data_IF_660653458378
#
_entry.id   IF_660653458378
#
_cell.length_a   1.000
_cell.length_b   1.000
_cell.length_c   1.000
_cell.angle_alpha   90.00
_cell.angle_beta   90.00
_cell.angle_gamma   90.00
#
_symmetry.space_group_name_H-M   'P 1'
#
loop_
_entity.id
_entity.type
_entity.pdbx_description
1 polymer ?
#
# COMPACT_ATOMS: atom_id res chain seq x y z
N UNK A 1 -12.36 0.65 10.97
CA UNK A 1 -12.27 1.87 10.20
C UNK A 1 -11.37 1.33 9.08
N UNK A 2 -11.56 1.56 7.66
CA UNK A 2 -10.41 0.94 6.58
C UNK A 2 -8.99 1.76 7.01
N UNK A 3 -8.46 0.59 6.62
CA UNK A 3 -6.81 0.46 7.19
C UNK A 3 -5.89 -0.29 5.90
N UNK A 4 -4.80 0.20 5.85
CA UNK A 4 -3.91 -0.13 4.76
C UNK A 4 -3.74 -1.59 5.50
N UNK A 5 -4.04 -2.24 6.16
CA UNK A 5 -3.55 -3.74 6.58
C UNK A 5 -4.28 -4.32 6.51
N UNK A 6 -5.76 -3.50 5.99
CA UNK A 6 -7.33 -4.40 5.82
C UNK A 6 -7.35 -4.14 4.06
N UNK A 7 -6.39 -3.80 3.75
CA UNK A 7 -6.62 -3.10 1.89
C UNK A 7 -5.92 -4.11 1.22
N UNK A 8 -7.05 -5.33 0.53
CA UNK A 8 -6.20 -6.39 -0.76
C UNK A 8 -5.07 -6.15 -1.19
N UNK A 9 -4.87 -4.19 -1.83
CA UNK A 9 -3.55 -4.29 -2.16
C UNK A 9 -2.45 -3.77 -1.61
N UNK A 10 -2.43 -3.82 -0.22
CA UNK A 10 -1.19 -3.72 0.70
C UNK A 10 -0.81 -4.96 1.09
N UNK A 11 0.95 -4.77 0.87
CA UNK A 11 1.48 -6.03 1.15
C UNK A 11 2.43 -5.60 2.35
N UNK A 12 2.42 -6.64 3.18
CA UNK A 12 2.74 -6.69 4.38
C UNK A 12 4.82 -6.58 4.53
N UNK A 13 5.60 -5.93 4.96
CA UNK A 13 6.88 -5.94 4.25
C UNK A 13 7.49 -6.01 5.89
N UNK A 14 7.78 -5.51 6.63
CA UNK A 14 8.34 -5.58 8.12
C UNK A 14 8.10 -4.67 8.85
N UNK A 15 7.24 -5.46 10.43
CA UNK A 15 6.57 -4.47 11.50
C UNK A 15 5.11 -4.30 10.66
N UNK A 16 5.12 -2.94 11.21
CA UNK A 16 4.07 -2.11 10.88
C UNK A 16 3.86 -1.62 9.47
N UNK A 17 4.60 -1.78 8.81
CA UNK A 17 5.17 -0.98 7.25
C UNK A 17 4.45 -2.42 6.58
N UNK A 18 4.26 -1.50 5.51
CA UNK A 18 4.49 -2.06 3.44
C UNK A 18 4.07 -1.52 2.71
N UNK A 19 3.72 -2.15 1.71
CA UNK A 19 3.74 -1.30 0.09
C UNK A 19 2.29 -1.48 -0.43
N UNK A 20 2.03 -0.09 -0.82
CA UNK A 20 0.26 0.11 -1.61
C UNK A 20 0.92 -0.64 -3.44
N UNK A 21 0.58 -1.88 -4.07
CA UNK A 21 0.48 -2.13 -4.63
C UNK A 21 -0.36 -0.98 -6.02
N UNK A 22 -1.21 -0.43 -5.49
CA UNK A 22 -1.87 0.25 -6.73
C UNK A 22 -1.46 1.65 -7.36
N UNK A 23 -0.69 2.17 -6.57
CA UNK A 23 0.18 3.14 -6.45
C UNK A 23 1.72 2.43 -7.32
N UNK A 24 2.00 1.94 -8.17
CA UNK A 24 3.05 1.86 -8.45
C UNK A 24 4.07 3.09 -8.81
N UNK A 25 5.54 2.84 -8.71
CA UNK A 25 5.98 4.22 -8.73
C UNK A 25 6.27 4.77 -10.70
N UNK A 26 6.00 5.62 -10.85
CA UNK A 26 6.33 6.11 -12.10
C UNK A 26 7.50 5.74 -12.95
N UNK A 27 7.20 4.88 -13.87
CA UNK A 27 8.27 4.22 -14.78
C UNK A 27 9.24 5.22 -15.19
N UNK A 28 10.07 5.89 -13.79
CA UNK A 28 11.95 6.86 -14.49
C UNK A 28 12.40 5.53 -14.56
N UNK A 29 12.75 5.17 -15.77
CA UNK A 29 14.03 4.24 -16.33
C UNK A 29 15.23 4.08 -15.29
N UNK A 30 15.50 4.49 -14.45
CA UNK A 30 16.37 4.89 -13.38
C UNK A 30 16.22 3.41 -11.98
N UNK A 31 16.79 2.40 -11.89
CA UNK A 31 16.83 1.63 -11.64
C UNK A 31 17.01 1.07 -9.96
N UNK A 32 15.80 2.26 -9.68
CA UNK A 32 15.30 1.78 -7.87
C UNK A 32 13.91 2.21 -7.73
N UNK A 33 12.78 1.82 -8.17
CA UNK A 33 11.55 1.78 -8.60
C UNK A 33 11.20 1.53 -6.98
N UNK A 34 10.85 1.83 -5.48
CA UNK A 34 10.77 2.49 -4.78
C UNK A 34 9.12 2.07 -4.96
N UNK A 35 8.29 1.14 -4.29
CA UNK A 35 6.68 1.53 -4.07
C UNK A 35 6.46 2.15 -2.37
N UNK A 36 5.65 3.23 -2.81
CA UNK A 36 5.12 4.22 -1.52
C UNK A 36 5.09 2.96 -0.24
N UNK A 37 6.11 3.12 0.58
CA UNK A 37 5.69 2.34 1.90
C UNK A 37 4.87 3.55 3.23
N UNK A 38 3.36 2.69 3.33
CA UNK A 38 2.98 3.16 4.44
C UNK A 38 2.74 2.44 5.75
N UNK A 39 2.23 2.63 6.92
CA UNK A 39 2.09 2.44 7.91
C UNK A 39 0.71 1.26 8.07
N UNK A 40 0.94 0.22 8.58
CA UNK A 40 -0.47 -1.05 8.67
C UNK A 40 -2.01 0.13 8.94
N UNK A 41 -1.68 1.08 10.27
CA UNK A 41 -2.85 1.80 10.41
C UNK A 41 -3.01 3.04 9.66
N UNK A 42 -2.49 3.19 8.61
CA UNK A 42 -3.03 4.21 7.75
C UNK A 42 -4.32 4.14 6.51
N UNK A 43 -4.36 5.01 6.05
CA UNK A 43 -5.64 5.00 5.36
C UNK A 43 -5.27 6.44 4.17
N UNK A 44 -5.47 5.53 2.59
CA UNK A 44 -4.96 6.82 1.36
C UNK A 44 -6.64 7.17 0.84
N UNK A 45 -7.89 7.01 1.19
CA UNK A 45 -8.80 6.87 0.83
C UNK A 45 -10.14 6.34 -0.22
N UNK A 46 -8.34 5.09 -0.88
CA UNK A 46 -8.90 4.76 -1.88
C UNK A 46 -9.73 3.13 -1.79
N UNK A 47 -9.17 2.78 -0.31
CA UNK A 47 -10.20 1.43 0.27
C UNK A 47 -11.37 1.60 0.63
N UNK A 48 -12.25 1.15 -0.25
CA UNK A 48 -13.71 0.80 -0.06
C UNK A 48 -13.34 -0.79 0.73
N UNK A 49 -15.09 -0.60 1.91
CA UNK A 49 -15.31 -1.94 2.71
C UNK A 49 -15.04 -3.38 1.87
N UNK A 50 -15.58 -3.44 0.47
CA UNK A 50 -15.40 -4.13 -0.37
C UNK A 50 -14.19 -4.87 -0.80
N UNK A 51 -13.26 -4.29 -0.65
CA UNK A 51 -11.76 -4.47 -1.18
C UNK A 51 -10.99 -5.16 0.59
N UNK A 52 -11.53 -5.37 1.43
CA UNK A 52 -11.25 -6.02 2.77
C UNK A 52 -11.30 -7.77 2.48
N UNK A 53 -9.78 -7.98 2.66
CA UNK A 53 -9.86 -9.47 2.63
C UNK A 53 -9.14 -10.00 3.82
#
# INVERSE_FOLDING_TARGET
MPQCATCRHWLRDFGDFGTCKRFPPTPHGNASQNLPQTAAPDWCGEHREKEQG
#
